data_IF_637103203053
#
_entry.id   IF_637103203053
#
_cell.length_a   1.000
_cell.length_b   1.000
_cell.length_c   1.000
_cell.angle_alpha   90.00
_cell.angle_beta   90.00
_cell.angle_gamma   90.00
#
_symmetry.space_group_name_H-M   'P 1'
#
loop_
_entity.id
_entity.type
_entity.pdbx_description
1 polymer ?
#
# COMPACT_ATOMS: atom_id res chain seq x y z
N UNK A 1 11.88 23.28 4.19
CA UNK A 1 13.04 22.59 5.14
C UNK A 1 12.10 21.33 5.67
N UNK A 2 10.87 21.66 6.99
CA UNK A 2 10.90 21.00 7.86
C UNK A 2 10.12 19.52 6.69
N UNK A 3 9.18 20.49 6.64
CA UNK A 3 7.85 19.10 5.41
C UNK A 3 8.52 18.36 4.86
N UNK A 4 9.88 18.89 3.96
CA UNK A 4 10.35 17.97 2.97
C UNK A 4 11.21 16.65 3.85
N UNK A 5 11.80 16.66 5.05
CA UNK A 5 12.00 15.93 6.12
C UNK A 5 11.15 15.22 6.81
N UNK A 6 9.99 15.20 6.63
CA UNK A 6 8.92 14.34 6.84
C UNK A 6 8.70 13.73 6.00
N UNK A 7 8.77 14.13 4.66
CA UNK A 7 8.19 13.12 3.79
C UNK A 7 9.30 12.18 3.46
N UNK A 8 10.60 12.56 3.02
CA UNK A 8 11.90 12.22 3.32
C UNK A 8 11.93 10.60 4.62
N UNK A 9 11.53 10.95 5.59
CA UNK A 9 11.71 9.85 6.70
C UNK A 9 10.36 9.28 6.26
N UNK A 10 9.31 9.22 5.81
CA UNK A 10 8.36 8.33 5.39
C UNK A 10 8.69 7.63 3.94
N UNK A 11 9.03 8.00 2.95
CA UNK A 11 9.99 7.45 1.79
C UNK A 11 11.36 6.44 2.51
N UNK A 12 12.17 6.99 3.37
CA UNK A 12 13.04 6.36 3.72
C UNK A 12 12.15 4.97 4.09
N UNK A 13 11.31 4.95 5.23
CA UNK A 13 10.14 3.56 5.45
C UNK A 13 10.26 3.36 4.79
N UNK A 14 9.54 3.53 3.10
CA UNK A 14 9.01 2.50 2.42
C UNK A 14 10.25 2.01 2.12
N UNK A 15 10.98 2.30 1.35
CA UNK A 15 12.06 2.16 0.77
C UNK A 15 12.53 0.83 1.83
N UNK A 16 12.99 0.86 3.14
CA UNK A 16 13.35 0.03 3.99
C UNK A 16 12.75 -1.51 3.59
N UNK A 17 10.99 -1.30 4.15
CA UNK A 17 9.72 -1.93 3.72
C UNK A 17 9.99 -3.07 2.56
N UNK A 18 10.40 -2.15 1.24
CA UNK A 18 10.15 -2.83 0.05
C UNK A 18 11.78 -3.89 -0.12
N UNK A 19 12.71 -3.47 0.37
CA UNK A 19 13.74 -4.11 0.30
C UNK A 19 13.87 -5.18 1.50
N UNK A 20 13.11 -4.84 2.43
CA UNK A 20 13.16 -6.31 3.32
C UNK A 20 12.08 -7.18 2.94
N UNK A 21 11.08 -6.69 2.04
CA UNK A 21 9.85 -7.81 1.45
C UNK A 21 11.00 -8.09 -0.36
N UNK A 22 11.78 -8.04 -0.93
CA UNK A 22 12.54 -8.14 -2.00
C UNK A 22 12.72 -7.67 -2.73
N UNK A 23 11.63 -6.48 -3.02
CA UNK A 23 10.57 -6.08 -3.78
C UNK A 23 11.85 -5.20 -5.35
N UNK A 24 11.50 -5.35 -6.05
CA UNK A 24 12.78 -5.13 -7.63
C UNK A 24 12.47 -3.44 -6.99
N UNK A 25 13.68 -3.00 -6.60
CA UNK A 25 13.56 -1.22 -6.92
C UNK A 25 14.88 -1.16 -7.80
N UNK A 26 14.13 -0.46 -8.95
CA UNK A 26 14.78 -0.64 -10.16
C UNK A 26 14.66 0.75 -10.21
N UNK A 27 15.85 1.66 -10.75
CA UNK A 27 15.52 3.15 -11.26
C UNK A 27 15.43 3.67 -12.05
N UNK A 28 14.86 4.73 -12.74
CA UNK A 28 14.36 5.25 -14.26
C UNK A 28 15.49 4.91 -15.00
N UNK A 29 16.83 5.44 -14.72
CA UNK A 29 17.86 5.29 -15.43
C UNK A 29 18.02 3.74 -16.43
N UNK A 30 17.41 2.80 -15.40
CA UNK A 30 18.03 1.34 -15.78
C UNK A 30 16.49 0.98 -16.46
N UNK A 31 15.49 1.23 -16.44
CA UNK A 31 13.79 0.97 -16.93
C UNK A 31 13.34 2.12 -16.79
N UNK A 32 13.24 2.78 -18.10
CA UNK A 32 12.63 4.09 -18.18
C UNK A 32 11.48 4.50 -18.41
N UNK A 33 10.40 3.05 -18.66
CA UNK A 33 8.98 2.74 -18.47
C UNK A 33 8.53 2.25 -16.91
N UNK A 34 9.17 1.94 -16.66
CA UNK A 34 8.68 0.91 -14.81
C UNK A 34 9.78 1.21 -14.26
N UNK A 35 10.62 2.19 -13.97
CA UNK A 35 11.53 2.41 -12.92
C UNK A 35 10.51 3.31 -11.65
N UNK A 36 11.22 2.51 -10.43
CA UNK A 36 10.29 4.04 -9.43
C UNK A 36 11.17 4.58 -9.09
N UNK A 37 10.47 6.22 -9.52
CA UNK A 37 10.85 7.54 -9.19
C UNK A 37 10.04 7.98 -7.91
N UNK A 38 10.69 8.83 -6.98
CA UNK A 38 9.87 9.88 -6.28
C UNK A 38 9.75 11.08 -6.49
N UNK A 39 8.48 12.02 -6.90
CA UNK A 39 9.10 13.56 -7.19
C UNK A 39 7.95 13.89 -5.69
N UNK A 40 9.08 14.84 -4.97
CA UNK A 40 8.12 15.20 -3.91
C UNK A 40 7.89 17.00 -4.25
N UNK A 41 6.89 17.14 -5.05
CA UNK A 41 5.98 18.86 -5.25
C UNK A 41 5.58 19.19 -4.11
N UNK A 42 5.38 20.56 -3.60
CA UNK A 42 4.77 21.51 -3.15
C UNK A 42 3.93 21.95 -3.60
N UNK A 43 2.56 21.78 -3.19
CA UNK A 43 1.18 22.68 -4.11
C UNK A 43 1.20 23.73 -3.04
N UNK A 44 2.10 24.29 -2.29
CA UNK A 44 2.08 25.60 -1.81
C UNK A 44 2.46 26.83 -2.85
N UNK A 45 3.50 26.37 -3.74
CA UNK A 45 3.76 27.52 -4.59
C UNK A 45 3.11 26.83 -6.14
N UNK A 46 2.73 25.73 -6.45
CA UNK A 46 1.83 25.28 -7.56
C UNK A 46 1.22 24.42 -7.64
N UNK A 47 0.13 24.15 -8.21
CA UNK A 47 -1.01 22.97 -8.49
C UNK A 47 -0.29 21.83 -8.94
N UNK A 48 -0.44 20.86 -7.66
CA UNK A 48 0.35 19.70 -7.79
C UNK A 48 -0.51 18.82 -8.00
N UNK A 49 -0.56 17.84 -9.23
CA UNK A 49 -1.70 16.27 -8.84
C UNK A 49 -0.82 15.21 -8.62
N UNK A 50 -1.36 14.67 -7.56
CA UNK A 50 -0.42 13.64 -6.98
C UNK A 50 -1.47 12.12 -7.70
N UNK A 51 -0.53 11.83 -7.63
CA UNK A 51 -0.82 10.34 -8.56
C UNK A 51 0.71 9.71 -8.70
N UNK A 52 0.31 8.42 -9.69
CA UNK A 52 1.20 7.94 -10.56
C UNK A 52 1.54 7.77 -11.79
N UNK A 53 2.45 7.79 -12.42
CA UNK A 53 2.42 8.30 -14.48
C UNK A 53 3.35 7.63 -14.78
N UNK A 54 3.48 6.40 -15.36
CA UNK A 54 4.69 5.33 -15.57
C UNK A 54 5.95 5.10 -14.73
N UNK A 55 5.20 5.22 -13.08
CA UNK A 55 6.29 4.64 -12.42
C UNK A 55 6.78 6.12 -11.62
N UNK A 56 6.39 7.20 -11.78
CA UNK A 56 6.74 8.15 -11.18
C UNK A 56 5.71 8.45 -9.73
N UNK A 57 6.16 7.75 -8.34
CA UNK A 57 5.44 8.48 -7.47
C UNK A 57 5.11 9.81 -6.97
N UNK A 58 4.29 10.50 -7.60
CA UNK A 58 4.35 12.14 -7.09
C UNK A 58 3.21 12.52 -5.95
N UNK A 59 3.81 12.77 -4.75
CA UNK A 59 2.99 13.49 -3.86
C UNK A 59 3.38 14.84 -3.41
N UNK A 60 2.22 15.41 -3.09
CA UNK A 60 2.22 16.48 -2.29
C UNK A 60 2.86 17.19 -1.31
N UNK A 61 3.98 17.93 -0.83
CA UNK A 61 4.85 18.06 0.00
C UNK A 61 4.16 19.14 1.27
N UNK A 62 2.59 19.06 0.95
CA UNK A 62 1.77 19.72 2.01
C UNK A 62 1.14 18.68 2.26
N UNK A 63 0.48 17.82 2.26
CA UNK A 63 0.54 16.65 3.16
C UNK A 63 1.58 16.36 4.58
N UNK A 64 2.26 16.77 4.07
CA UNK A 64 3.48 16.73 5.97
C UNK A 64 3.63 17.48 6.68
N UNK A 65 2.30 18.27 6.42
CA UNK A 65 1.63 19.35 7.85
C UNK A 65 -0.06 19.12 8.15
N UNK A 66 0.58 18.42 9.21
CA UNK A 66 -0.65 17.69 10.29
C UNK A 66 -1.59 18.41 10.37
N UNK A 67 -1.54 20.03 10.27
CA UNK A 67 -3.26 20.67 10.10
C UNK A 67 -3.90 20.01 8.71
N UNK A 68 -3.06 20.41 7.42
CA UNK A 68 -3.86 20.61 6.64
C UNK A 68 -3.75 18.96 6.22
N UNK A 69 -3.31 17.60 6.72
CA UNK A 69 -3.65 16.20 6.09
C UNK A 69 -4.83 15.96 7.19
N UNK A 70 -5.05 16.46 8.40
CA UNK A 70 -6.42 16.35 9.27
C UNK A 70 -7.27 17.35 8.53
N UNK A 71 -7.35 18.63 8.05
CA UNK A 71 -8.11 18.84 7.44
C UNK A 71 -9.01 18.17 6.22
N UNK A 72 -7.54 17.76 5.17
CA UNK A 72 -8.33 16.74 3.81
C UNK A 72 -8.98 15.56 4.64
N UNK A 73 -7.91 14.83 6.04
CA UNK A 73 -9.25 13.43 6.24
C UNK A 73 -10.64 14.15 6.46
N UNK A 74 -10.73 15.03 7.30
CA UNK A 74 -12.11 15.26 7.68
C UNK A 74 -12.73 15.47 6.26
N UNK A 75 -12.13 16.69 5.71
CA UNK A 75 -12.87 16.93 4.34
C UNK A 75 -13.07 15.77 2.98
N UNK A 76 -12.46 14.66 3.20
CA UNK A 76 -12.57 13.64 2.70
C UNK A 76 -13.49 12.26 3.16
N UNK A 77 -13.75 12.60 4.32
CA UNK A 77 -14.27 11.73 5.04
C UNK A 77 -13.66 10.20 5.63
N UNK A 78 -12.17 10.26 5.69
CA UNK A 78 -11.17 9.19 5.91
C UNK A 78 -10.84 9.01 7.25
N UNK A 79 -10.96 7.74 7.55
CA UNK A 79 -10.64 7.31 8.71
C UNK A 79 -8.90 7.55 9.29
N UNK A 80 -8.45 7.50 8.42
CA UNK A 80 -6.21 7.58 8.66
C UNK A 80 -6.31 8.20 7.23
N UNK A 81 -5.65 9.09 7.63
CA UNK A 81 -4.32 9.62 6.23
C UNK A 81 -2.98 10.09 7.02
N UNK A 82 -2.18 9.00 6.22
CA UNK A 82 -0.29 9.46 6.51
C UNK A 82 -0.10 9.66 5.41
N UNK A 83 0.96 10.35 5.38
CA UNK A 83 1.72 10.30 3.78
C UNK A 83 2.52 8.66 3.89
N UNK A 84 2.98 8.04 4.99
CA UNK A 84 3.35 6.74 4.49
C UNK A 84 2.23 5.77 4.22
N UNK A 85 1.07 6.32 4.16
CA UNK A 85 0.02 5.11 3.87
C UNK A 85 -0.18 6.09 2.40
N UNK A 86 -0.12 7.31 1.91
CA UNK A 86 0.02 7.95 0.54
C UNK A 86 0.98 7.66 -0.43
N UNK A 87 2.40 7.22 0.26
CA UNK A 87 3.44 6.37 -0.38
C UNK A 87 3.50 5.09 -0.73
N UNK A 88 2.86 4.18 0.33
CA UNK A 88 2.29 2.90 -0.28
C UNK A 88 1.24 2.61 -1.15
N UNK A 89 0.18 3.80 -1.39
CA UNK A 89 -0.49 3.63 -2.15
C UNK A 89 -0.06 3.98 -3.77
N UNK A 90 0.70 5.28 -3.60
CA UNK A 90 1.31 4.86 -5.18
C UNK A 90 2.52 4.31 -5.56
N UNK A 91 3.23 3.78 -4.51
CA UNK A 91 4.03 2.42 -4.85
C UNK A 91 3.26 1.22 -5.04
N UNK A 92 2.13 0.72 -4.59
CA UNK A 92 1.26 0.01 -5.36
C UNK A 92 0.84 -0.21 -7.04
N UNK A 93 0.22 1.43 -7.30
CA UNK A 93 -0.10 1.42 -8.66
C UNK A 93 1.20 1.14 -9.28
N UNK A 94 2.37 1.63 -8.95
CA UNK A 94 3.84 1.40 -9.51
C UNK A 94 4.40 0.39 -9.71
N UNK A 95 3.81 -0.59 -8.59
CA UNK A 95 4.52 -2.03 -9.03
C UNK A 95 3.02 -2.98 -9.55
N UNK A 96 2.23 -2.32 -10.43
CA UNK A 96 0.65 -3.05 -10.95
C UNK A 96 1.64 -3.35 -12.01
N UNK A 97 2.32 -2.77 -13.38
CA UNK A 97 2.79 -3.73 -14.47
C UNK A 97 3.63 -4.81 -14.13
N UNK A 98 4.42 -4.27 -12.73
CA UNK A 98 5.87 -5.27 -12.90
C UNK A 98 5.00 -6.70 -12.05
N UNK A 99 4.22 -7.13 -11.12
CA UNK A 99 3.48 -7.61 -10.33
C UNK A 99 2.65 -8.27 -11.40
N UNK A 100 1.96 -7.71 -11.54
CA UNK A 100 0.58 -8.36 -12.48
C UNK A 100 0.60 -8.09 -13.96
N UNK A 101 0.58 -6.86 -14.56
CA UNK A 101 0.45 -6.69 -15.84
C UNK A 101 1.24 -7.51 -17.14
N UNK A 102 2.31 -7.83 -16.73
CA UNK A 102 3.20 -8.94 -17.30
C UNK A 102 2.69 -10.18 -17.67
N UNK A 103 1.70 -11.11 -16.71
CA UNK A 103 1.50 -12.71 -16.48
C UNK A 103 -0.02 -12.57 -16.62
N UNK A 104 0.20 -13.27 -17.88
CA UNK A 104 -1.59 -13.84 -18.16
C UNK A 104 -2.38 -14.34 -16.90
N UNK A 105 -1.88 -15.60 -16.20
CA UNK A 105 -2.53 -16.17 -15.32
C UNK A 105 -2.79 -14.90 -14.17
N UNK A 106 -2.30 -13.88 -13.46
CA UNK A 106 -2.30 -12.61 -12.51
C UNK A 106 -3.18 -11.87 -13.08
N UNK A 107 -3.68 -11.12 -14.26
CA UNK A 107 -4.27 -10.46 -15.33
C UNK A 107 -5.49 -11.45 -14.74
N UNK A 108 -5.84 -12.59 -14.85
CA UNK A 108 -7.00 -13.10 -15.02
C UNK A 108 -7.84 -13.50 -13.28
N UNK A 109 -6.85 -13.84 -12.45
CA UNK A 109 -6.87 -13.58 -11.18
C UNK A 109 -7.31 -12.47 -10.69
N UNK A 110 -6.41 -11.11 -11.38
CA UNK A 110 -6.63 -9.85 -10.67
C UNK A 110 -8.26 -9.55 -11.38
N UNK A 111 -8.76 -9.66 -12.30
CA UNK A 111 -9.68 -9.50 -12.79
C UNK A 111 -10.88 -9.97 -11.91
N UNK A 112 -11.03 -10.87 -11.52
CA UNK A 112 -11.58 -11.79 -11.17
C UNK A 112 -12.16 -10.95 -9.50
N UNK A 113 -10.51 -10.93 -8.74
CA UNK A 113 -11.04 -10.43 -7.39
C UNK A 113 -11.03 -8.44 -7.48
N UNK A 114 -10.70 -8.05 -7.90
CA UNK A 114 -10.78 -6.23 -8.16
C UNK A 114 -11.95 -6.23 -9.53
N UNK A 115 -11.64 -6.54 -10.49
CA UNK A 115 -12.73 -6.05 -11.72
C UNK A 115 -11.88 -5.36 -13.06
N UNK A 116 -12.20 -5.15 -13.67
CA UNK A 116 -11.50 -4.25 -14.83
C UNK A 116 -10.37 -2.96 -14.71
N UNK A 117 -9.25 -3.32 -14.86
CA UNK A 117 -8.76 -1.97 -14.75
C UNK A 117 -8.63 -0.73 -15.50
N UNK A 118 -9.16 -0.88 -16.83
CA UNK A 118 -9.40 -0.33 -18.23
C UNK A 118 -10.55 0.24 -18.11
N UNK A 119 -11.43 0.35 -17.13
CA UNK A 119 -12.44 0.94 -17.14
C UNK A 119 -12.41 2.48 -16.93
N UNK A 120 -13.46 3.25 -17.83
CA UNK A 120 -13.21 4.72 -17.60
C UNK A 120 -12.82 5.07 -16.42
N UNK A 121 -11.49 5.55 -15.93
CA UNK A 121 -11.17 6.23 -14.65
C UNK A 121 -11.87 7.55 -14.00
N UNK A 122 -12.08 7.94 -15.24
CA UNK A 122 -12.58 9.78 -14.79
C UNK A 122 -14.18 9.32 -14.75
N UNK A 123 -15.10 8.57 -15.41
CA UNK A 123 -16.37 8.43 -15.13
C UNK A 123 -16.24 7.73 -13.63
N UNK A 124 -15.72 6.64 -13.40
CA UNK A 124 -15.55 6.29 -12.22
C UNK A 124 -15.57 6.92 -10.94
N UNK A 125 -14.18 8.15 -11.10
CA UNK A 125 -14.00 9.22 -10.08
C UNK A 125 -15.14 10.02 -10.14
N UNK A 126 -15.99 10.43 -11.02
CA UNK A 126 -16.95 11.50 -11.10
C UNK A 126 -18.30 10.75 -10.19
N UNK A 127 -18.83 9.31 -10.32
CA UNK A 127 -19.45 8.62 -9.96
C UNK A 127 -19.49 8.22 -8.46
N UNK A 128 -17.75 8.13 -7.94
CA UNK A 128 -17.89 8.32 -6.76
C UNK A 128 -18.22 9.68 -5.85
N UNK A 129 -17.90 10.59 -6.47
CA UNK A 129 -18.04 12.11 -5.64
C UNK A 129 -19.23 12.45 -5.91
N UNK A 130 -19.73 11.85 -6.82
CA UNK A 130 -21.66 12.88 -6.97
C UNK A 130 -22.66 11.72 -6.29
N UNK A 131 -22.23 10.14 -6.74
CA UNK A 131 -23.34 9.48 -6.04
C UNK A 131 -23.19 9.20 -4.18
N UNK A 132 -21.42 9.27 -4.10
CA UNK A 132 -20.83 8.34 -2.93
C UNK A 132 -20.45 7.00 -3.34
N UNK A 133 -19.93 5.96 -2.64
CA UNK A 133 -19.32 5.07 -2.39
C UNK A 133 -20.90 4.24 -2.72
N UNK A 134 -20.97 2.41 -3.29
CA UNK A 134 -21.87 1.95 -2.78
C UNK A 134 -22.44 1.63 -1.54
N UNK A 135 -23.66 1.15 -1.05
CA UNK A 135 -23.59 1.39 0.61
C UNK A 135 -23.00 -0.06 0.88
N UNK A 136 -22.75 -0.94 0.07
CA UNK A 136 -22.54 -2.29 0.83
C UNK A 136 -20.67 -2.33 0.53
N UNK A 137 -19.74 -1.32 0.25
CA UNK A 137 -18.57 -0.65 0.08
C UNK A 137 -17.90 -1.69 1.33
N UNK A 138 -17.97 -1.09 2.27
CA UNK A 138 -17.36 -2.06 3.52
C UNK A 138 -17.64 -3.80 3.70
N UNK A 139 -18.45 -4.37 2.50
CA UNK A 139 -18.34 -5.84 2.78
C UNK A 139 -16.92 -5.87 1.73
N UNK A 140 -16.82 -5.64 0.47
CA UNK A 140 -15.76 -5.82 0.21
C UNK A 140 -14.57 -5.33 -0.44
N UNK A 141 -14.57 -3.62 -0.10
CA UNK A 141 -13.22 -2.76 -0.24
C UNK A 141 -12.61 -2.34 1.17
N UNK A 142 -12.01 -2.48 1.11
CA UNK A 142 -10.75 -1.74 2.49
C UNK A 142 -11.06 -0.42 2.79
N UNK A 143 -11.50 0.15 1.99
CA UNK A 143 -11.45 1.75 2.26
C UNK A 143 -13.14 2.33 1.30
N UNK A 144 -13.49 3.15 1.31
CA UNK A 144 -14.47 4.27 0.45
C UNK A 144 -14.22 4.29 -1.04
N UNK A 145 -12.58 4.78 -1.26
CA UNK A 145 -11.78 4.96 -2.35
C UNK A 145 -11.79 3.80 -2.73
N UNK A 146 -11.37 2.79 -2.46
CA UNK A 146 -11.51 1.56 -3.13
C UNK A 146 -12.02 0.43 -3.80
N UNK A 147 -13.54 1.24 -3.75
CA UNK A 147 -14.83 0.83 -4.36
C UNK A 147 -14.91 1.82 -5.69
N UNK A 148 -14.45 2.82 -5.62
CA UNK A 148 -14.40 3.92 -6.77
C UNK A 148 -14.15 3.65 -8.33
N UNK A 149 -12.84 2.64 -8.19
CA UNK A 149 -11.76 2.08 -9.48
C UNK A 149 -11.51 0.24 -9.12
N UNK A 150 -11.42 -0.46 -9.76
CA UNK A 150 -10.63 -1.14 -10.23
C UNK A 150 -8.79 -1.12 -9.63
N UNK A 151 -8.37 -0.30 -10.33
CA UNK A 151 -7.00 0.28 -9.76
C UNK A 151 -6.93 0.60 -8.64
N UNK A 152 -7.93 1.39 -8.22
CA UNK A 152 -7.72 1.86 -6.72
C UNK A 152 -7.80 0.91 -5.86
N UNK A 153 -8.75 0.15 -5.54
CA UNK A 153 -8.97 -1.34 -4.94
C UNK A 153 -7.93 -2.19 -4.80
N UNK A 154 -6.39 -2.19 -5.99
CA UNK A 154 -5.42 -2.69 -6.36
C UNK A 154 -5.02 -1.89 -4.97
N UNK A 155 -4.41 -0.15 -5.17
CA UNK A 155 -3.68 0.26 -4.33
C UNK A 155 -3.87 0.30 -3.36
N UNK A 156 -4.96 0.56 -2.76
CA UNK A 156 -5.59 1.00 -1.45
C UNK A 156 -5.06 -0.54 -1.05
N UNK A 157 -5.45 -1.69 -1.35
CA UNK A 157 -5.42 -2.93 -0.90
C UNK A 157 -3.52 -3.53 -0.63
N UNK A 158 -2.77 -2.82 -1.69
CA UNK A 158 -1.54 -2.75 -1.25
C UNK A 158 -0.78 -2.28 -0.66
N UNK A 159 -1.15 -1.07 -0.41
CA UNK A 159 -0.84 0.10 0.48
C UNK A 159 -1.35 -0.59 1.89
N UNK A 160 -2.53 -1.62 1.73
CA UNK A 160 -3.20 -1.69 3.59
C UNK A 160 -2.35 -3.15 3.95
N UNK A 161 -1.73 -3.89 2.60
CA UNK A 161 -1.16 -5.43 2.88
C UNK A 161 0.54 -4.73 3.61
N UNK A 162 1.07 -3.65 2.79
CA UNK A 162 2.54 -3.27 3.75
C UNK A 162 2.43 -2.80 5.13
N UNK A 163 1.08 -1.88 5.18
CA UNK A 163 0.97 -1.11 6.58
C UNK A 163 0.88 -2.61 7.17
N UNK A 164 0.06 -3.56 7.36
CA UNK A 164 0.08 -4.75 8.17
C UNK A 164 1.11 -5.55 8.33
N UNK A 165 1.96 -5.61 7.41
CA UNK A 165 3.49 -6.27 7.11
C UNK A 165 4.94 -5.74 8.10
N UNK A 166 4.97 -4.59 7.47
CA UNK A 166 5.99 -3.82 8.71
C UNK A 166 5.59 -2.59 9.93
N UNK A 167 3.92 -2.78 10.46
CA UNK A 167 3.58 -2.96 11.86
C UNK A 167 3.64 -4.18 12.14
N UNK A 168 3.71 -5.41 12.13
CA UNK A 168 3.62 -6.59 12.45
C UNK A 168 5.62 -6.89 12.41
N UNK A 169 6.17 -6.45 11.66
CA UNK A 169 7.53 -6.61 11.97
C UNK A 169 8.26 -5.43 13.27
N UNK A 170 7.93 -4.60 13.31
CA UNK A 170 8.25 -3.64 14.18
C UNK A 170 7.41 -4.40 15.54
N UNK A 171 6.01 -4.93 15.73
CA UNK A 171 5.62 -5.58 16.77
C UNK A 171 6.51 -6.70 17.22
N UNK A 172 7.36 -7.64 16.22
CA UNK A 172 8.20 -8.58 16.65
C UNK A 172 9.46 -8.17 17.07
N UNK A 173 9.79 -6.90 16.44
CA UNK A 173 10.55 -6.22 17.40
C UNK A 173 10.67 -6.24 18.36
N UNK A 174 9.81 -5.75 18.62
CA UNK A 174 9.87 -5.18 20.08
C UNK A 174 8.73 -6.35 20.92
N UNK A 175 8.61 -7.62 20.98
CA UNK A 175 7.97 -8.55 21.88
C UNK A 175 6.79 -8.52 21.78
N UNK A 176 6.21 -7.39 21.00
CA UNK A 176 4.42 -7.42 21.24
C UNK A 176 3.66 -8.42 20.27
N UNK A 177 4.27 -8.77 19.47
CA UNK A 177 4.15 -9.89 18.58
C UNK A 177 5.07 -10.96 18.66
N UNK A 178 4.53 -12.42 17.87
CA UNK A 178 5.74 -13.29 18.18
C UNK A 178 6.65 -13.07 17.15
N UNK A 179 8.00 -13.61 17.10
CA UNK A 179 8.88 -13.34 16.33
C UNK A 179 9.27 -13.77 14.93
N UNK A 180 8.29 -14.53 14.84
CA UNK A 180 7.47 -15.26 13.56
C UNK A 180 6.88 -14.12 12.73
N UNK A 181 6.76 -12.97 13.34
CA UNK A 181 6.40 -11.67 13.18
C UNK A 181 7.13 -10.99 12.16
N UNK A 182 8.67 -11.23 12.30
CA UNK A 182 9.62 -10.41 11.66
C UNK A 182 9.79 -10.94 10.11
N UNK A 183 10.20 -9.53 9.62
CA UNK A 183 10.57 -10.18 7.89
C UNK A 183 11.38 -11.13 7.89
N UNK A 184 12.57 -11.67 8.29
CA UNK A 184 13.34 -12.22 8.43
C UNK A 184 13.14 -13.86 8.98
N UNK A 185 12.16 -13.95 9.75
CA UNK A 185 11.32 -15.48 9.94
C UNK A 185 10.51 -15.54 9.18
N UNK A 186 9.47 -14.64 8.96
CA UNK A 186 8.55 -15.26 8.18
C UNK A 186 9.20 -15.54 6.51
N UNK A 187 9.96 -16.69 6.58
CA UNK A 187 9.88 -16.84 4.98
C UNK A 187 8.46 -17.05 4.38
N UNK A 188 8.78 -16.55 3.00
CA UNK A 188 7.31 -16.17 2.07
C UNK A 188 6.71 -18.26 1.70
N UNK A 189 5.47 -17.93 1.46
CA UNK A 189 5.13 -19.37 0.94
C UNK A 189 3.93 -19.01 1.27
N UNK A 190 2.76 -20.13 0.23
CA UNK A 190 1.05 -20.28 0.07
C UNK A 190 0.39 -20.31 0.93
N UNK A 191 0.88 -21.07 2.21
CA UNK A 191 0.31 -21.05 3.67
C UNK A 191 0.09 -20.06 4.43
N UNK A 192 1.58 -19.18 4.57
CA UNK A 192 1.62 -18.06 5.45
C UNK A 192 0.97 -16.90 5.51
N UNK A 193 -0.10 -16.38 4.24
CA UNK A 193 -0.68 -15.39 4.44
C UNK A 193 -1.97 -15.55 5.77
N UNK A 194 -2.67 -16.50 5.63
CA UNK A 194 -3.28 -17.13 7.15
C UNK A 194 -2.24 -16.81 8.37
N UNK A 195 -1.17 -17.45 8.56
CA UNK A 195 -0.20 -17.17 9.63
C UNK A 195 -0.10 -15.77 9.52
N UNK A 196 0.08 -14.70 8.79
CA UNK A 196 0.82 -13.22 8.85
C UNK A 196 -1.18 -12.78 9.44
N UNK A 197 -2.45 -12.90 8.76
CA UNK A 197 -3.32 -12.40 9.30
C UNK A 197 -4.21 -12.77 10.85
N UNK A 198 -3.54 -14.03 11.00
CA UNK A 198 -3.21 -14.96 12.59
C UNK A 198 -2.54 -13.82 13.41
N UNK A 199 -1.99 -13.77 13.38
CA UNK A 199 -0.81 -12.50 13.65
C UNK A 199 -1.19 -11.20 13.98
N UNK A 200 -2.12 -10.68 13.18
CA UNK A 200 -2.06 -9.19 12.74
C UNK A 200 -3.53 -9.07 13.80
N UNK A 201 -4.64 -10.22 13.18
CA UNK A 201 -6.06 -9.45 14.12
C UNK A 201 -6.04 -9.23 15.42
N UNK A 202 -5.07 -10.27 16.23
CA UNK A 202 -5.39 -9.66 17.91
C UNK A 202 -4.33 -8.61 18.08
N UNK A 203 -3.12 -8.42 17.34
CA UNK A 203 -2.21 -7.43 17.71
C UNK A 203 -2.94 -6.01 17.27
N UNK A 204 -3.86 -5.57 16.21
CA UNK A 204 -4.76 -4.56 15.81
C UNK A 204 -5.59 -4.84 16.84
N UNK A 205 -6.50 -5.17 17.42
CA UNK A 205 -7.28 -5.32 18.18
C UNK A 205 -6.91 -4.75 19.73
N UNK A 206 -6.06 -5.43 19.42
CA UNK A 206 -4.82 -4.54 21.27
C UNK A 206 -4.27 -3.33 21.11
N UNK A 207 -4.21 -3.11 20.03
CA UNK A 207 -3.63 -1.55 20.12
C UNK A 207 -4.82 -0.52 20.15
N UNK A 208 -5.81 -1.07 19.22
CA UNK A 208 -7.49 -0.26 19.70
C UNK A 208 -7.83 -0.44 20.72
N UNK A 209 -7.57 -1.10 21.44
CA UNK A 209 -8.22 -1.44 22.76
C UNK A 209 -7.36 -0.41 23.84
N UNK A 210 -5.88 -0.60 23.87
CA UNK A 210 -5.35 0.30 24.74
C UNK A 210 -5.15 1.76 24.10
N UNK A 211 -5.41 2.00 23.30
CA UNK A 211 -6.30 3.50 22.88
C UNK A 211 -7.22 4.16 23.01
N UNK A 212 -8.20 3.13 23.28
CA UNK A 212 -9.68 3.31 24.21
C UNK A 212 -9.13 3.38 25.55
N UNK A 213 -8.87 3.07 26.19
CA UNK A 213 -8.51 3.03 27.13
C UNK A 213 -7.45 4.01 27.69
N UNK A 214 -6.37 5.06 26.93
CA UNK A 214 -6.04 6.44 27.21
C UNK A 214 -7.26 7.23 26.31
N UNK A 215 -8.57 6.91 26.31
CA UNK A 215 -9.44 8.07 25.82
C UNK A 215 -8.86 8.71 24.02
N UNK A 216 -8.55 7.56 23.13
CA UNK A 216 -8.28 7.94 22.01
C UNK A 216 -8.69 7.05 20.99
N UNK A 217 -9.10 7.52 19.81
CA UNK A 217 -9.81 6.57 18.95
C UNK A 217 -8.72 5.33 18.15
N UNK A 218 -9.51 4.64 17.62
CA UNK A 218 -8.82 3.55 17.16
C UNK A 218 -7.29 3.89 16.16
N UNK A 219 -6.50 3.43 16.57
CA UNK A 219 -5.28 3.28 15.88
C UNK A 219 -5.57 2.37 14.42
N UNK A 220 -6.12 1.88 14.57
CA UNK A 220 -6.69 0.60 13.41
C UNK A 220 -8.20 0.79 13.45
N UNK A 221 -8.92 1.85 12.32
CA UNK A 221 -10.16 1.95 12.19
C UNK A 221 -10.89 1.05 10.75
N UNK A 222 -10.01 -0.11 10.66
CA UNK A 222 -10.44 -0.95 9.46
C UNK A 222 -10.86 -1.80 9.36
N UNK A 223 -11.55 -2.65 8.77
CA UNK A 223 -12.33 -3.80 8.99
C UNK A 223 -12.27 -4.79 7.53
N UNK A 224 -11.83 -5.71 7.53
CA UNK A 224 -10.66 -6.62 6.73
C UNK A 224 -12.08 -7.72 6.75
N UNK A 225 -13.26 -7.99 5.79
CA UNK A 225 -14.16 -8.61 5.59
C UNK A 225 -13.51 -9.42 4.91
N UNK A 226 -13.68 -10.86 4.69
CA UNK A 226 -13.21 -12.43 3.39
C UNK A 226 -12.86 -11.78 2.80
N UNK A 227 -13.75 -10.72 1.45
CA UNK A 227 -13.44 -10.37 0.20
C UNK A 227 -12.38 -9.51 0.17
N UNK A 228 -11.87 -8.87 1.43
CA UNK A 228 -10.55 -7.80 1.54
C UNK A 228 -9.56 -8.54 1.87
N UNK A 229 -9.49 -9.91 2.41
CA UNK A 229 -9.08 -11.22 2.89
C UNK A 229 -8.55 -11.51 1.65
N UNK A 230 -9.10 -11.65 0.94
CA UNK A 230 -8.38 -12.98 -0.66
C UNK A 230 -8.00 -11.65 -1.36
N UNK A 231 -8.16 -10.55 -1.80
CA UNK A 231 -7.50 -9.60 -2.16
C UNK A 231 -6.14 -9.59 -1.72
N UNK A 232 -5.69 -9.20 -0.21
CA UNK A 232 -4.74 -8.87 0.36
C UNK A 232 -3.72 -10.68 0.25
N UNK A 233 -4.59 -11.48 0.27
CA UNK A 233 -3.57 -12.55 -0.24
C UNK A 233 -3.61 -12.85 -1.57
N UNK A 234 -3.70 -12.56 -2.27
CA UNK A 234 -3.89 -12.35 -3.77
C UNK A 234 -2.08 -11.42 -3.70
N UNK A 235 -2.03 -9.99 -3.37
CA UNK A 235 -0.89 -9.15 -2.98
C UNK A 235 0.40 -9.85 -2.70
N UNK A 236 -0.08 -10.79 -1.29
CA UNK A 236 0.85 -11.70 -0.85
C UNK A 236 1.33 -12.25 -1.80
N UNK A 237 0.68 -13.15 -2.54
CA UNK A 237 1.08 -14.08 -3.28
C UNK A 237 1.88 -13.87 -4.79
N UNK A 238 1.90 -12.65 -5.09
CA UNK A 238 2.36 -11.98 -6.42
C UNK A 238 3.33 -11.51 -5.84
N UNK A 239 3.72 -10.96 -4.46
CA UNK A 239 5.20 -10.22 -4.05
C UNK A 239 5.97 -11.80 -3.88
N UNK A 240 5.28 -12.50 -2.89
CA UNK A 240 6.31 -13.57 -2.72
C UNK A 240 6.75 -14.24 -4.09
N UNK A 241 5.78 -14.99 -5.04
CA UNK A 241 6.35 -15.34 -6.55
C UNK A 241 7.50 -13.89 -7.11
N UNK A 242 7.45 -12.85 -6.74
CA UNK A 242 8.36 -12.07 -7.47
C UNK A 242 9.72 -12.34 -7.04
N UNK A 243 9.66 -12.12 -5.43
CA UNK A 243 10.95 -12.86 -4.99
C UNK A 243 11.48 -14.01 -5.36
N UNK A 244 10.82 -14.80 -5.49
CA UNK A 244 11.47 -16.48 -6.06
C UNK A 244 12.09 -16.05 -7.71
N UNK A 245 11.74 -15.17 -7.73
CA UNK A 245 11.72 -14.77 -9.43
C UNK A 245 13.15 -13.53 -9.74
N UNK A 246 13.12 -13.13 -8.89
CA UNK A 246 14.66 -12.28 -8.68
C UNK A 246 15.46 -12.99 -7.84
N UNK A 247 15.44 -14.29 -6.92
CA UNK A 247 16.55 -14.96 -6.86
C UNK A 247 16.89 -16.66 -7.71
N UNK A 248 16.44 -16.52 -8.57
CA UNK A 248 16.38 -17.23 -9.89
C UNK A 248 16.80 -16.64 -11.17
N UNK A 249 17.05 -15.32 -11.41
CA UNK A 249 18.15 -14.56 -12.16
C UNK A 249 19.72 -14.81 -11.78
N UNK A 250 20.52 -15.56 -12.88
CA UNK A 250 21.84 -15.20 -12.28
C UNK A 250 21.84 -13.65 -11.92
N UNK A 251 22.70 -13.05 -11.03
CA UNK A 251 22.93 -11.66 -10.49
C UNK A 251 24.66 -11.51 -11.65
N UNK A 252 23.68 -10.73 -12.86
CA UNK A 252 24.87 -10.03 -13.85
C UNK A 252 25.67 -9.29 -12.73
N UNK A 253 27.09 -9.99 -12.65
CA UNK A 253 27.96 -9.18 -11.95
C UNK A 253 28.26 -7.63 -12.87
N UNK A 254 27.76 -6.87 -12.02
CA UNK A 254 28.57 -5.79 -12.53
C UNK A 254 29.88 -5.59 -12.37
N UNK A 255 30.82 -6.18 -13.65
CA UNK A 255 32.38 -5.87 -13.70
C UNK A 255 33.11 -4.60 -13.33
N UNK A 256 33.36 -4.43 -12.70
CA UNK A 256 34.18 -2.88 -12.02
C UNK A 256 34.14 -1.53 -12.41
#
# INVERSE_FOLDING_TARGET
>A
MARFAVAENAKRRLVAELIELRLPIVDRTQDSQFGLAFDLLSSTDEKVVTGHEDGVVTLDLAESDDVRREELRVALDEPYRTLLGHFRHETGHAYFHRLVGGWSQRSSEFADLFGDPDRDYQQALDRHYNAGPPPDWSTRHVSSYASMHPAEDWAETFAHYLHIRDTLDTAASFGLAPAAGAFDLLHLGPSRFDTLIGMWLPLAWSLNMINRSMGRADLYPFVLPPPVLEKMRFVHTVIDNAVVFTETQPRTRHAQ
#
